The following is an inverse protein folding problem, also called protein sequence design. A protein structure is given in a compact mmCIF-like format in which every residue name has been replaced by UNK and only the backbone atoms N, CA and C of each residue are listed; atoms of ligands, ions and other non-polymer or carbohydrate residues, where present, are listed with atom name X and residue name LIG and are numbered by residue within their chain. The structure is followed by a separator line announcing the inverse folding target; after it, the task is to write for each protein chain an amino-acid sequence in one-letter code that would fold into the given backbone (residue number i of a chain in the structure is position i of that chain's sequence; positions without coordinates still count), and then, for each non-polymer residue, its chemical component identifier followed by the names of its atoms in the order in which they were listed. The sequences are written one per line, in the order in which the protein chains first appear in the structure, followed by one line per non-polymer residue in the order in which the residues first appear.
data_IF_292476655096
#
_entry.id   IF_292476655096
#
_cell.length_a   1.000
_cell.length_b   1.000
_cell.length_c   1.000
_cell.angle_alpha   90.00
_cell.angle_beta   90.00
_cell.angle_gamma   90.00
#
_symmetry.space_group_name_H-M   'P 1'
#
loop_
_entity.id
_entity.type
_entity.pdbx_description
1 polymer ?
#
# COMPACT_ATOMS: atom_id res chain seq x y z
N UNK A 1 7.79 -18.66 -35.69
CA UNK A 1 6.69 -17.49 -36.81
C UNK A 1 5.24 -17.26 -36.50
N UNK A 2 4.30 -18.41 -35.55
CA UNK A 2 3.20 -17.72 -34.82
C UNK A 2 2.94 -16.24 -34.30
N UNK A 3 3.83 -16.31 -33.68
CA UNK A 3 4.20 -14.69 -32.42
C UNK A 3 3.99 -13.34 -33.03
N UNK A 4 4.57 -13.43 -34.69
CA UNK A 4 4.98 -12.11 -35.17
C UNK A 4 3.76 -12.22 -36.22
N UNK A 5 2.63 -12.47 -36.29
CA UNK A 5 1.28 -12.93 -36.81
C UNK A 5 0.22 -11.90 -35.78
N UNK A 6 0.41 -12.92 -34.21
CA UNK A 6 -0.25 -12.04 -33.13
C UNK A 6 -0.63 -11.08 -33.11
N UNK A 7 1.18 -10.18 -33.09
CA UNK A 7 1.03 -9.11 -32.89
C UNK A 7 0.57 -8.03 -33.97
N UNK A 8 0.64 -8.76 -35.86
CA UNK A 8 0.18 -8.04 -36.41
C UNK A 8 -1.52 -8.24 -36.89
N UNK A 9 -2.17 -9.05 -35.93
CA UNK A 9 -3.27 -8.68 -36.12
C UNK A 9 -3.84 -8.13 -34.76
N UNK A 10 -3.52 -7.64 -33.47
CA UNK A 10 -3.65 -6.88 -32.84
C UNK A 10 -3.12 -6.02 -32.89
N UNK A 11 -2.24 -5.19 -33.76
CA UNK A 11 -2.06 -4.03 -34.21
C UNK A 11 -3.18 -3.15 -35.46
N UNK A 12 -3.21 -4.51 -36.21
CA UNK A 12 -4.75 -4.08 -37.72
C UNK A 12 -6.09 -3.91 -36.79
N UNK A 13 -6.28 -4.51 -35.78
CA UNK A 13 -7.46 -4.14 -35.04
C UNK A 13 -7.36 -2.98 -33.88
N UNK A 14 -6.50 -2.40 -33.98
CA UNK A 14 -5.75 -1.01 -33.21
C UNK A 14 -6.11 0.51 -33.84
N UNK A 15 -6.02 0.18 -35.24
CA UNK A 15 -6.25 1.37 -36.13
C UNK A 15 -7.88 1.85 -36.56
N UNK A 16 -8.89 1.39 -36.04
CA UNK A 16 -10.00 1.22 -36.03
C UNK A 16 -10.84 2.22 -34.66
N UNK A 17 -9.96 1.95 -34.20
CA UNK A 17 -10.42 2.34 -32.51
C UNK A 17 -9.86 3.44 -32.13
N UNK A 18 -8.98 4.22 -32.98
CA UNK A 18 -7.88 5.71 -32.32
C UNK A 18 -8.99 6.72 -32.23
N UNK A 19 -9.77 6.80 -31.51
CA UNK A 19 -10.56 7.85 -31.35
C UNK A 19 -10.91 7.19 -29.70
N UNK A 20 -10.47 7.93 -28.48
CA UNK A 20 -10.86 7.44 -27.15
C UNK A 20 -10.52 6.44 -26.73
N UNK A 21 -8.93 6.11 -26.39
CA UNK A 21 -8.48 5.13 -25.17
C UNK A 21 -7.63 6.41 -24.68
N UNK A 22 -7.88 7.46 -24.66
CA UNK A 22 -6.63 7.92 -23.27
C UNK A 22 -7.11 6.93 -22.26
N UNK A 23 -6.10 6.40 -21.76
CA UNK A 23 -5.63 4.96 -21.34
C UNK A 23 -5.87 5.62 -20.30
N UNK A 24 -7.02 5.79 -19.34
CA UNK A 24 -7.41 7.03 -17.96
C UNK A 24 -6.43 5.83 -17.19
N UNK A 25 -5.23 6.09 -17.37
CA UNK A 25 -4.10 5.65 -15.86
C UNK A 25 -5.04 6.30 -14.81
N UNK A 26 -5.02 4.88 -14.26
CA UNK A 26 -6.17 5.45 -12.83
C UNK A 26 -5.72 5.90 -12.41
N UNK A 27 -6.07 7.11 -11.68
CA UNK A 27 -6.06 8.18 -10.94
C UNK A 27 -5.71 7.34 -9.38
N UNK A 28 -5.60 5.86 -8.98
CA UNK A 28 -4.88 4.94 -8.55
C UNK A 28 -3.23 5.31 -8.17
N UNK A 29 -2.27 5.44 -9.42
CA UNK A 29 -1.14 5.92 -9.60
C UNK A 29 -0.53 6.97 -8.47
N UNK A 30 -1.28 8.02 -8.10
CA UNK A 30 -0.82 8.98 -7.13
C UNK A 30 -0.35 8.44 -5.92
N UNK A 31 0.85 7.40 -5.73
CA UNK A 31 1.52 7.63 -4.97
C UNK A 31 1.31 6.85 -3.49
N UNK A 32 -0.09 6.58 -3.52
CA UNK A 32 -0.92 6.31 -2.03
C UNK A 32 -0.48 5.10 -2.04
N UNK A 33 0.32 4.94 -0.56
CA UNK A 33 0.66 3.72 0.09
C UNK A 33 -0.19 3.83 1.56
N UNK A 34 -0.22 2.26 1.67
CA UNK A 34 -0.87 1.77 3.21
C UNK A 34 0.56 1.24 3.25
N UNK A 35 0.41 1.54 4.86
CA UNK A 35 1.47 1.22 6.10
C UNK A 35 1.24 0.66 6.59
N UNK A 36 1.57 -0.26 7.49
CA UNK A 36 1.32 -1.40 8.53
C UNK A 36 2.25 -0.84 9.64
N UNK A 37 1.41 -0.59 11.00
CA UNK A 37 2.60 -0.44 11.94
C UNK A 37 1.92 -1.44 12.80
N UNK A 38 3.30 -2.15 13.10
CA UNK A 38 2.77 -3.13 14.55
C UNK A 38 3.80 -2.78 15.67
N UNK A 39 3.04 -3.16 16.97
CA UNK A 39 3.92 -2.56 18.23
C UNK A 39 3.87 -3.78 19.22
N UNK A 40 5.26 -3.44 19.50
CA UNK A 40 5.63 -4.42 20.81
C UNK A 40 4.43 -4.14 22.28
N UNK A 41 3.78 -2.91 22.52
CA UNK A 41 3.10 -2.39 23.32
C UNK A 41 1.74 -2.57 23.36
N UNK A 42 0.88 -2.85 24.70
CA UNK A 42 -0.47 -2.32 24.30
C UNK A 42 -0.92 -1.71 24.02
N UNK A 43 -2.38 -1.68 23.77
CA UNK A 43 -2.94 0.10 22.94
C UNK A 43 -3.08 0.43 24.22
N UNK A 44 -3.13 1.63 24.54
CA UNK A 44 -3.62 3.05 25.41
C UNK A 44 -2.23 3.09 26.79
N UNK A 45 -1.13 2.05 26.18
CA UNK A 45 0.30 1.83 26.96
C UNK A 45 1.45 2.89 27.55
N UNK A 46 1.14 4.12 28.68
CA UNK A 46 1.41 5.17 28.81
C UNK A 46 3.12 5.43 28.45
N UNK A 47 3.50 6.29 27.34
CA UNK A 47 4.21 6.76 27.28
C UNK A 47 4.49 6.08 25.38
N UNK A 48 4.68 4.62 26.01
CA UNK A 48 5.30 4.12 24.62
C UNK A 48 3.85 3.49 23.53
N UNK A 49 2.67 3.01 24.34
CA UNK A 49 1.56 2.53 23.18
C UNK A 49 1.25 3.94 22.93
N UNK A 50 0.51 4.58 23.38
CA UNK A 50 0.23 6.19 23.28
C UNK A 50 0.77 7.21 22.08
N UNK A 51 2.47 7.12 22.27
CA UNK A 51 2.71 7.62 21.48
C UNK A 51 2.75 7.19 20.44
N UNK A 52 3.01 5.63 20.20
CA UNK A 52 3.01 4.81 18.74
C UNK A 52 1.39 5.39 18.30
N UNK A 53 0.63 4.97 18.48
CA UNK A 53 -0.85 5.04 18.28
C UNK A 53 -0.49 6.91 17.92
N UNK A 54 -0.08 7.88 18.36
CA UNK A 54 -0.46 9.16 18.11
C UNK A 54 0.43 9.52 16.92
N UNK A 55 1.55 8.77 16.45
CA UNK A 55 2.61 8.68 15.42
C UNK A 55 1.55 8.56 14.43
N UNK A 56 0.86 7.20 14.68
CA UNK A 56 0.51 6.48 13.53
C UNK A 56 -0.73 7.07 12.76
N UNK A 57 -1.66 8.18 13.95
CA UNK A 57 -2.44 9.38 13.92
C UNK A 57 -1.87 9.98 12.88
N UNK A 58 -0.88 10.43 13.09
CA UNK A 58 -0.13 12.03 12.26
C UNK A 58 0.36 11.24 10.83
N UNK A 59 0.71 10.46 10.49
CA UNK A 59 1.38 10.29 9.29
C UNK A 59 0.41 10.21 8.31
N UNK A 60 -1.20 10.14 8.19
CA UNK A 60 -1.95 10.39 7.12
C UNK A 60 -2.22 11.71 6.70
N UNK A 61 -1.71 12.61 8.28
CA UNK A 61 -2.08 14.00 8.53
C UNK A 61 -0.69 15.19 7.18
N UNK A 62 -0.16 14.58 7.85
CA UNK A 62 1.28 15.00 7.50
C UNK A 62 1.50 14.63 6.44
N UNK A 63 1.10 13.54 5.66
CA UNK A 63 1.13 13.19 4.33
C UNK A 63 0.08 13.61 3.26
N UNK A 64 -0.65 14.16 3.38
CA UNK A 64 -2.05 14.47 2.84
C UNK A 64 -2.79 13.45 2.63
N UNK A 65 -2.59 12.26 3.39
CA UNK A 65 -3.39 10.92 3.05
C UNK A 65 -2.87 10.48 2.23
N UNK A 66 -1.52 10.75 1.02
CA UNK A 66 -0.82 9.83 0.42
C UNK A 66 -0.40 8.53 1.25
N UNK A 67 0.14 8.03 2.69
CA UNK A 67 0.02 7.58 3.31
C UNK A 67 -0.99 7.35 4.30
N UNK A 68 -1.63 5.91 4.33
CA UNK A 68 -3.03 5.57 4.73
C UNK A 68 -2.06 4.25 5.96
N UNK A 69 -1.97 4.33 7.39
CA UNK A 69 -1.71 3.91 8.13
C UNK A 69 -2.62 3.05 9.09
N UNK A 70 -2.60 1.80 9.15
CA UNK A 70 -3.17 0.89 10.05
C UNK A 70 -2.17 0.29 11.62
N UNK A 71 -2.85 0.65 12.48
CA UNK A 71 -1.76 0.57 13.35
C UNK A 71 -2.27 -1.02 14.69
N UNK A 72 -1.17 -1.68 14.43
CA UNK A 72 -1.79 -2.79 15.60
C UNK A 72 -0.75 -3.23 16.83
N UNK A 73 -1.80 -3.09 17.74
CA UNK A 73 -1.22 -3.51 19.03
C UNK A 73 -0.14 -4.39 19.52
N UNK A 74 0.36 -4.71 20.39
CA UNK A 74 0.95 -6.46 20.75
C UNK A 74 -0.49 -7.22 20.85
N UNK A 75 -0.08 -8.21 20.34
CA UNK A 75 -1.19 -9.50 19.78
C UNK A 75 -2.11 -9.11 19.26
N UNK A 76 -2.45 -7.74 19.13
CA UNK A 76 -3.60 -7.90 17.59
C UNK A 76 -3.35 -8.35 15.98
N UNK A 77 -1.85 -8.76 15.90
CA UNK A 77 -1.77 -8.90 14.83
C UNK A 77 -0.61 -10.06 14.69
N UNK A 78 0.52 -9.77 15.46
CA UNK A 78 1.43 -10.63 15.73
C UNK A 78 1.81 -10.76 17.11
N UNK A 79 2.65 -12.01 17.79
CA UNK A 79 3.30 -11.39 19.44
C UNK A 79 3.94 -10.29 19.44
N UNK A 80 4.15 -9.66 20.64
CA UNK A 80 4.44 -8.82 21.09
C UNK A 80 6.20 -8.57 20.88
N UNK A 81 6.83 -9.75 20.49
CA UNK A 81 8.18 -9.81 20.28
C UNK A 81 8.23 -10.68 18.95
N UNK A 82 7.40 -10.50 17.84
CA UNK A 82 7.30 -10.71 16.71
C UNK A 82 7.51 -10.18 15.72
N UNK A 83 7.31 -8.47 16.62
CA UNK A 83 7.36 -7.03 15.47
C UNK A 83 8.52 -7.24 14.62
N UNK A 84 9.34 -7.54 14.78
CA UNK A 84 11.02 -7.42 14.03
C UNK A 84 10.38 -8.10 12.79
N UNK A 85 10.73 -9.65 12.87
CA UNK A 85 10.16 -10.40 11.92
C UNK A 85 9.15 -9.93 10.87
N UNK A 86 7.74 -9.49 11.64
CA UNK A 86 6.79 -9.43 10.76
C UNK A 86 7.03 -7.89 9.53
N UNK A 87 7.89 -7.01 9.91
CA UNK A 87 8.96 -6.34 9.49
C UNK A 87 9.75 -6.29 8.57
N UNK A 88 10.70 -7.34 9.05
CA UNK A 88 11.74 -8.01 8.37
C UNK A 88 11.73 -8.93 6.82
N UNK A 89 9.75 -9.52 6.99
CA UNK A 89 9.70 -10.13 6.01
C UNK A 89 8.81 -8.96 4.84
N UNK A 90 9.03 -7.85 4.81
CA UNK A 90 8.01 -6.75 4.45
C UNK A 90 6.37 -7.17 4.44
N UNK A 91 5.97 -7.58 5.29
CA UNK A 91 4.32 -7.75 5.96
C UNK A 91 3.77 -7.24 6.50
N UNK A 92 4.19 -5.75 6.92
CA UNK A 92 4.11 -4.59 7.83
C UNK A 92 5.16 -3.51 7.17
#
# INVERSE_FOLDING_TARGET
MKRREFLKKSAVAGVAGAAAVTLAKPAISQGRKEMIIVSTWPRDFPGLGLSAQRLAARIPVLTDGRIQVKYFASGERVGAFDSFDEVASGNS
#
